data_IF_883192337708
#
_entry.id   IF_883192337708
#
_cell.length_a   1.000
_cell.length_b   1.000
_cell.length_c   1.000
_cell.angle_alpha   90.00
_cell.angle_beta   90.00
_cell.angle_gamma   90.00
#
_symmetry.space_group_name_H-M   'P 1'
#
loop_
_entity.id
_entity.type
_entity.pdbx_description
1 polymer ?
#
# COMPACT_ATOMS: atom_id res chain seq x y z
N UNK A 1 18.53 12.14 11.39
CA UNK A 1 20.02 11.81 9.91
C UNK A 1 18.77 10.54 8.84
N UNK A 2 19.10 11.56 7.86
CA UNK A 2 18.45 10.69 6.27
C UNK A 2 18.96 9.84 5.90
N UNK A 3 18.95 9.02 4.84
CA UNK A 3 19.68 8.02 3.85
C UNK A 3 20.51 8.26 3.49
N UNK A 4 20.41 9.75 2.63
CA UNK A 4 21.28 9.67 1.71
C UNK A 4 22.12 11.36 2.54
N UNK A 5 22.06 11.69 2.87
CA UNK A 5 22.29 13.26 4.20
C UNK A 5 21.83 13.09 5.18
N UNK A 6 22.88 13.86 5.97
CA UNK A 6 22.94 14.16 7.58
C UNK A 6 21.64 15.16 7.91
N UNK A 7 21.29 15.32 8.42
CA UNK A 7 19.99 16.41 8.15
C UNK A 7 20.54 17.88 9.13
N UNK A 8 21.45 17.31 10.13
CA UNK A 8 22.38 18.33 10.76
C UNK A 8 23.04 19.06 10.32
N UNK A 9 23.26 18.79 9.21
CA UNK A 9 24.40 19.88 8.32
C UNK A 9 23.77 21.09 8.04
N UNK A 10 22.40 20.54 8.23
CA UNK A 10 21.33 22.34 7.53
C UNK A 10 21.09 22.69 8.74
N UNK A 11 21.33 22.56 9.82
CA UNK A 11 20.72 23.37 10.93
C UNK A 11 21.31 24.58 11.12
N UNK A 12 22.92 24.93 10.28
CA UNK A 12 23.08 26.68 9.82
C UNK A 12 21.67 27.32 9.31
N UNK A 13 21.50 26.58 8.66
CA UNK A 13 20.79 26.95 6.81
C UNK A 13 19.21 27.63 7.41
N UNK A 14 18.81 26.25 8.87
CA UNK A 14 17.54 26.43 9.17
C UNK A 14 17.59 27.93 10.33
N UNK A 15 18.54 27.97 10.93
CA UNK A 15 18.81 29.02 11.67
C UNK A 15 18.53 30.23 11.15
N UNK A 16 19.46 30.61 9.90
CA UNK A 16 19.60 31.67 9.10
C UNK A 16 18.26 32.22 8.62
N UNK A 17 17.31 31.00 8.18
CA UNK A 17 16.15 31.50 7.63
C UNK A 17 15.03 31.63 8.92
N UNK A 18 15.52 31.46 10.26
CA UNK A 18 14.53 32.05 11.33
C UNK A 18 14.14 31.15 12.03
N UNK A 19 14.44 29.69 11.95
CA UNK A 19 13.93 28.86 13.09
C UNK A 19 14.36 29.34 14.51
N UNK A 20 13.30 29.26 15.30
CA UNK A 20 13.18 29.48 16.91
C UNK A 20 13.54 28.22 17.43
N UNK A 21 13.32 26.92 17.05
CA UNK A 21 13.62 25.98 17.59
C UNK A 21 14.32 25.09 16.48
N UNK A 22 15.02 23.70 17.09
CA UNK A 22 16.14 22.79 16.28
C UNK A 22 15.57 21.97 17.32
N UNK A 23 14.84 20.72 16.56
CA UNK A 23 15.28 19.79 17.08
C UNK A 23 16.17 18.11 16.26
N UNK A 24 17.08 17.87 17.13
CA UNK A 24 18.29 17.23 16.79
C UNK A 24 18.92 16.10 17.55
N UNK A 25 19.58 14.97 16.79
CA UNK A 25 20.10 14.22 17.65
C UNK A 25 21.16 14.09 18.41
N UNK A 26 22.18 15.17 17.92
CA UNK A 26 23.53 15.93 18.54
C UNK A 26 23.27 17.54 18.29
N UNK A 27 23.73 18.00 19.47
CA UNK A 27 24.30 19.80 19.27
C UNK A 27 24.78 19.57 18.63
N UNK A 28 24.76 21.00 17.60
CA UNK A 28 25.62 21.78 16.62
C UNK A 28 26.97 22.11 17.75
N UNK A 29 28.15 22.10 17.14
CA UNK A 29 29.45 22.83 18.00
C UNK A 29 29.44 24.33 18.13
N UNK A 30 28.46 25.01 17.67
CA UNK A 30 28.34 26.05 17.85
C UNK A 30 26.96 26.03 17.77
N UNK A 31 25.93 27.00 18.89
CA UNK A 31 24.57 27.09 19.10
C UNK A 31 24.54 28.59 18.86
N UNK A 32 23.22 28.43 17.97
CA UNK A 32 23.12 30.26 17.91
C UNK A 32 22.23 30.78 19.41
N UNK A 33 22.25 32.04 19.54
CA UNK A 33 21.58 32.66 20.96
C UNK A 33 20.11 33.11 20.10
N UNK A 34 19.34 32.37 21.22
CA UNK A 34 17.74 32.68 20.82
C UNK A 34 16.88 32.14 20.38
N UNK A 35 18.05 30.79 20.03
CA UNK A 35 17.63 29.32 19.41
C UNK A 35 17.35 29.00 20.37
N UNK A 36 16.25 28.34 20.74
CA UNK A 36 15.74 26.25 21.27
C UNK A 36 16.23 25.35 20.90
N UNK A 37 17.50 24.79 21.53
CA UNK A 37 17.62 23.10 20.77
C UNK A 37 17.58 22.53 21.85
N UNK A 38 16.51 21.42 21.15
CA UNK A 38 16.09 19.87 21.87
C UNK A 38 16.90 18.39 21.05
N UNK A 39 17.58 18.10 22.21
CA UNK A 39 18.07 16.93 21.71
C UNK A 39 17.52 15.76 22.16
N UNK A 40 16.73 14.76 21.00
CA UNK A 40 16.23 13.61 20.89
C UNK A 40 17.14 12.34 20.86
N UNK A 41 16.48 11.33 21.47
CA UNK A 41 17.06 9.94 20.43
C UNK A 41 17.02 9.78 19.12
N UNK A 42 15.97 10.09 18.29
CA UNK A 42 15.45 10.12 16.93
C UNK A 42 14.65 10.91 16.84
N UNK A 43 15.41 11.78 15.51
CA UNK A 43 14.80 13.10 14.81
C UNK A 43 13.55 12.57 13.97
N UNK A 44 13.75 11.55 13.25
CA UNK A 44 12.78 11.28 12.65
C UNK A 44 11.34 10.54 13.34
N UNK A 45 11.54 10.17 14.29
CA UNK A 45 10.63 9.70 15.41
C UNK A 45 9.57 10.95 15.73
N UNK A 46 10.83 11.79 16.27
CA UNK A 46 10.66 12.81 16.75
C UNK A 46 9.73 14.02 16.08
N UNK A 47 9.86 13.90 14.49
CA UNK A 47 9.54 14.72 13.50
C UNK A 47 7.64 13.93 13.59
N UNK A 48 7.61 12.67 13.53
CA UNK A 48 6.61 12.07 12.86
C UNK A 48 5.98 12.43 14.36
N UNK A 49 6.17 12.34 15.54
CA UNK A 49 4.80 12.59 16.56
C UNK A 49 4.83 13.89 16.34
N UNK A 50 5.38 14.49 15.97
CA UNK A 50 5.55 16.50 16.26
C UNK A 50 4.30 16.47 15.05
N UNK A 51 4.17 16.37 13.93
CA UNK A 51 3.86 16.01 12.77
C UNK A 51 2.22 15.86 13.11
N UNK A 52 1.74 14.70 13.57
CA UNK A 52 0.45 14.39 14.33
C UNK A 52 0.12 15.26 15.22
N UNK A 53 0.72 15.57 16.40
CA UNK A 53 0.23 16.79 17.55
C UNK A 53 0.14 17.90 16.67
N UNK A 54 0.75 18.32 15.83
CA UNK A 54 0.94 19.57 15.01
C UNK A 54 -0.60 19.85 14.37
N UNK A 55 -1.02 19.01 13.50
CA UNK A 55 -2.51 18.59 12.98
C UNK A 55 -3.85 17.89 13.63
N UNK A 56 -3.60 18.04 15.09
CA UNK A 56 -4.30 17.83 16.27
C UNK A 56 -4.62 16.11 15.52
N UNK A 57 -3.87 14.86 15.90
CA UNK A 57 -3.86 13.51 15.57
C UNK A 57 -4.86 13.18 14.49
N UNK A 58 -5.20 13.57 13.05
CA UNK A 58 -6.44 13.27 12.20
C UNK A 58 -6.62 11.88 12.24
N UNK A 59 -5.37 10.89 11.77
CA UNK A 59 -5.37 9.72 11.35
C UNK A 59 -6.81 9.24 12.86
N UNK A 60 -7.07 9.69 13.96
CA UNK A 60 -7.50 9.15 14.86
C UNK A 60 -9.39 9.63 14.26
N UNK A 61 -9.67 10.38 13.65
CA UNK A 61 -10.45 11.06 13.08
C UNK A 61 -11.12 9.96 12.22
N UNK A 62 -10.67 9.29 10.99
CA UNK A 62 -10.29 8.66 9.83
C UNK A 62 -10.48 7.01 10.35
N UNK A 63 -11.35 5.84 9.79
CA UNK A 63 -11.02 4.43 10.20
C UNK A 63 -9.91 4.58 8.71
N UNK A 64 -8.60 4.59 9.51
CA UNK A 64 -7.10 4.61 8.36
C UNK A 64 -6.97 2.90 8.48
N UNK A 65 -6.62 2.22 7.31
CA UNK A 65 -6.45 1.19 7.07
C UNK A 65 -5.13 1.12 5.83
N UNK A 66 -3.82 0.41 6.71
CA UNK A 66 -2.43 0.61 5.76
C UNK A 66 -2.22 -0.68 5.19
N UNK A 67 -1.98 -0.42 3.56
CA UNK A 67 -1.73 -1.71 3.20
C UNK A 67 -0.27 -1.91 2.84
N UNK A 68 0.94 -3.19 3.11
CA UNK A 68 1.97 -3.28 2.78
C UNK A 68 1.79 -5.03 2.23
N UNK A 69 3.16 -4.55 1.66
CA UNK A 69 3.91 -6.54 0.74
C UNK A 69 4.68 -5.51 -0.43
N UNK A 70 4.77 -6.87 -1.06
CA UNK A 70 5.67 -6.43 -2.65
C UNK A 70 4.73 -6.24 -3.26
N UNK A 71 3.68 -6.99 -3.86
CA UNK A 71 2.85 -6.95 -4.82
C UNK A 71 1.22 -6.37 -4.73
N UNK A 72 0.30 -5.59 -5.10
CA UNK A 72 -1.12 -5.66 -4.74
C UNK A 72 -1.21 -4.26 -3.94
N UNK A 73 -0.27 -3.81 -3.22
CA UNK A 73 -0.65 -2.49 -2.44
C UNK A 73 -1.54 -1.32 -2.89
N UNK A 74 -1.11 -1.00 -4.33
CA UNK A 74 -1.94 0.47 -4.92
C UNK A 74 -3.43 -0.56 -5.31
N UNK A 75 -3.35 -1.59 -6.05
CA UNK A 75 -4.52 -2.02 -6.40
C UNK A 75 -5.59 -1.88 -5.16
N UNK A 76 -5.45 -2.33 -4.31
CA UNK A 76 -5.84 -2.83 -2.67
C UNK A 76 -6.48 -1.80 -2.37
N UNK A 77 -5.13 -0.33 -2.28
CA UNK A 77 -6.04 1.10 -1.94
C UNK A 77 -7.05 1.39 -2.44
N UNK A 78 -6.54 1.46 -3.99
CA UNK A 78 -7.78 2.10 -5.09
C UNK A 78 -8.99 1.37 -4.60
N UNK A 79 -8.86 -0.15 -4.90
CA UNK A 79 -10.09 -0.69 -4.42
C UNK A 79 -11.15 -0.74 -3.59
N UNK A 80 -10.30 -0.50 -2.55
CA UNK A 80 -11.09 0.30 -0.85
C UNK A 80 -11.25 1.08 -1.03
N UNK A 81 -11.03 2.21 -1.62
CA UNK A 81 -11.41 3.85 -1.80
C UNK A 81 -12.38 3.68 -2.51
N UNK A 82 -12.37 2.87 -4.06
CA UNK A 82 -13.60 2.89 -5.17
C UNK A 82 -14.50 2.23 -4.47
N UNK A 83 -14.58 0.68 -3.38
CA UNK A 83 -15.79 0.49 -2.88
C UNK A 83 -16.19 1.52 -1.95
N UNK A 84 -15.70 1.79 -0.87
CA UNK A 84 -16.30 2.84 0.02
C UNK A 84 -16.93 4.05 -0.44
N UNK A 85 -16.45 4.40 -1.44
CA UNK A 85 -17.22 5.03 -2.51
C UNK A 85 -18.76 4.84 -3.11
N UNK A 86 -18.39 3.64 -3.87
CA UNK A 86 -19.72 3.16 -3.89
C UNK A 86 -21.10 3.05 -3.57
N UNK A 87 -20.35 2.77 -1.63
CA UNK A 87 -21.62 2.39 -0.66
C UNK A 87 -21.79 4.07 -0.21
N UNK A 88 -21.18 5.03 -1.14
CA UNK A 88 -21.37 6.73 -0.75
C UNK A 88 -20.83 7.23 0.45
N UNK A 89 -20.04 6.87 0.96
CA UNK A 89 -18.86 7.14 1.64
C UNK A 89 -17.95 8.32 1.44
N UNK A 90 -17.37 9.02 2.34
CA UNK A 90 -16.21 9.84 1.84
C UNK A 90 -14.64 9.33 2.31
N UNK A 91 -13.93 9.37 1.20
CA UNK A 91 -12.91 8.66 1.28
C UNK A 91 -11.55 9.41 1.06
N UNK A 92 -10.21 9.27 1.76
CA UNK A 92 -8.87 9.46 1.21
C UNK A 92 -8.27 8.00 0.87
N UNK A 93 -7.24 8.64 -0.47
CA UNK A 93 -6.31 7.93 -0.60
C UNK A 93 -5.25 8.77 -0.76
N UNK A 94 -4.27 7.35 -0.26
CA UNK A 94 -2.44 7.80 -0.40
C UNK A 94 -2.15 6.46 -1.34
N UNK A 95 -1.40 6.57 -2.15
CA UNK A 95 -1.06 6.02 -3.39
C UNK A 95 0.36 6.23 -4.07
N UNK A 96 1.09 4.92 -4.61
CA UNK A 96 2.38 5.42 -5.76
C UNK A 96 1.57 6.05 -6.90
N UNK A 97 0.49 6.05 -7.33
CA UNK A 97 -0.14 6.08 -8.65
C UNK A 97 -0.21 8.48 -8.50
N UNK A 98 -1.62 8.00 -7.08
CA UNK A 98 -2.51 9.42 -6.75
C UNK A 98 -2.91 9.30 -5.42
N UNK A 99 -2.64 10.71 -4.91
CA UNK A 99 -2.99 10.83 -4.03
C UNK A 99 -4.59 11.49 -4.02
N UNK A 100 -5.46 11.30 -3.11
CA UNK A 100 -6.99 11.75 -3.58
C UNK A 100 -7.57 11.84 -1.79
N UNK A 101 -7.97 13.64 -1.79
CA UNK A 101 -8.54 14.08 -0.41
C UNK A 101 -10.25 14.05 -0.93
N UNK A 102 -11.13 13.20 -0.41
CA UNK A 102 -12.30 12.99 -0.97
C UNK A 102 -12.34 12.55 -2.25
N UNK A 103 -12.94 13.85 -3.24
CA UNK A 103 -12.86 14.15 -4.47
C UNK A 103 -11.60 14.15 -5.92
N UNK A 104 -10.95 15.54 -5.11
CA UNK A 104 -9.82 16.11 -5.22
C UNK A 104 -8.46 15.30 -5.51
N UNK A 105 -7.77 15.35 -6.06
CA UNK A 105 -7.09 14.40 -6.92
C UNK A 105 -5.29 15.60 -6.58
N UNK A 106 -4.77 15.08 -5.92
CA UNK A 106 -3.15 15.55 -5.98
C UNK A 106 -2.60 14.24 -6.21
N UNK A 107 -1.43 15.01 -6.72
CA UNK A 107 -0.11 14.27 -7.98
C UNK A 107 1.15 13.68 -6.41
N UNK A 108 1.12 12.62 -6.55
CA UNK A 108 1.82 11.72 -5.79
C UNK A 108 3.31 11.74 -5.65
N UNK A 109 4.34 12.13 -5.08
CA UNK A 109 5.40 12.49 -5.50
C UNK A 109 6.20 11.30 -4.44
N UNK A 110 5.68 10.23 -3.43
CA UNK A 110 5.86 9.17 -3.25
C UNK A 110 4.94 8.34 -2.55
N UNK A 111 5.64 6.94 -2.79
CA UNK A 111 4.00 6.13 -2.48
C UNK A 111 3.88 6.28 -0.85
N UNK A 112 4.75 6.83 -0.21
CA UNK A 112 4.01 7.19 1.21
C UNK A 112 4.84 8.52 1.70
N UNK A 113 4.12 9.47 1.43
CA UNK A 113 4.68 10.74 1.90
C UNK A 113 5.62 11.19 3.39
N UNK A 114 6.44 11.92 3.63
CA UNK A 114 6.72 12.43 4.80
C UNK A 114 5.76 12.58 5.60
N UNK A 115 6.04 12.71 6.75
CA UNK A 115 4.88 12.66 8.46
C UNK A 115 4.54 13.78 8.23
N UNK A 116 4.69 15.37 7.57
CA UNK A 116 4.43 16.24 7.61
C UNK A 116 3.33 16.85 6.84
N UNK A 117 3.76 15.99 5.52
CA UNK A 117 2.92 16.19 4.20
C UNK A 117 2.15 15.20 4.44
N UNK A 118 1.86 13.96 5.11
CA UNK A 118 1.02 13.26 5.23
C UNK A 118 -0.27 13.20 6.79
N UNK A 119 0.71 13.63 7.03
CA UNK A 119 -0.31 14.46 8.82
C UNK A 119 -1.61 15.67 7.93
N UNK A 120 -0.81 16.66 7.52
CA UNK A 120 -1.66 17.77 6.65
C UNK A 120 -2.85 17.46 5.59
N UNK A 121 -2.29 16.11 4.90
CA UNK A 121 -3.41 15.40 3.70
C UNK A 121 -4.67 15.04 4.85
N UNK A 122 -4.47 14.58 5.66
CA UNK A 122 -5.08 13.41 6.15
C UNK A 122 -6.23 14.35 7.56
N UNK A 123 -5.81 15.60 8.07
CA UNK A 123 -6.15 16.66 8.49
C UNK A 123 -7.45 17.42 7.56
N UNK A 124 -7.03 17.69 6.16
CA UNK A 124 -7.94 18.22 5.65
C UNK A 124 -8.76 16.87 4.71
N UNK A 125 -8.44 15.53 4.90
CA UNK A 125 -9.72 14.67 4.58
C UNK A 125 -10.68 14.79 5.39
N UNK A 126 -9.80 14.82 7.15
CA UNK A 126 -10.80 14.76 7.98
C UNK A 126 -11.96 16.22 8.09
N UNK A 127 -11.26 17.26 7.76
CA UNK A 127 -12.24 18.87 7.54
C UNK A 127 -13.45 18.69 6.40
N UNK A 128 -13.06 17.76 5.41
CA UNK A 128 -13.94 17.57 4.04
C UNK A 128 -14.89 16.14 4.62
N UNK A 129 -14.59 15.77 5.89
CA UNK A 129 -15.88 14.80 6.65
C UNK A 129 -15.29 13.42 6.09
N UNK A 130 -14.64 13.15 5.65
CA UNK A 130 -13.96 11.84 5.22
C UNK A 130 -14.27 11.12 6.08
N UNK A 131 -14.76 9.94 6.22
CA UNK A 131 -14.91 8.80 7.18
C UNK A 131 -13.89 7.55 6.90
N UNK A 132 -13.08 7.50 5.92
CA UNK A 132 -12.18 6.04 5.66
C UNK A 132 -10.87 6.97 5.29
N UNK A 133 -9.66 6.48 5.47
CA UNK A 133 -8.18 7.10 4.42
C UNK A 133 -7.75 5.15 4.45
N UNK A 134 -7.40 5.22 2.81
CA UNK A 134 -6.42 3.62 2.24
C UNK A 134 -5.51 3.98 2.36
N UNK A 135 -3.95 3.60 2.50
CA UNK A 135 -2.75 4.33 2.17
C UNK A 135 -1.68 2.72 2.17
N UNK A 136 -0.58 3.00 0.90
CA UNK A 136 -0.06 2.04 1.05
C UNK A 136 1.09 2.54 1.78
N UNK A 137 1.38 1.85 2.67
CA UNK A 137 2.73 1.50 3.83
C UNK A 137 3.74 0.77 2.93
N UNK A 138 4.67 1.56 2.49
CA UNK A 138 5.73 1.03 1.89
C UNK A 138 6.70 0.69 2.57
N UNK A 139 7.77 -0.41 2.60
CA UNK A 139 8.78 -0.90 3.74
C UNK A 139 9.87 0.10 4.05
N UNK A 140 10.42 1.30 2.83
CA UNK A 140 11.16 2.39 3.50
C UNK A 140 10.24 3.66 4.35
N UNK A 141 9.17 3.54 4.02
CA UNK A 141 8.04 4.83 5.12
C UNK A 141 8.40 3.91 6.61
N UNK A 142 7.97 2.78 6.34
CA UNK A 142 8.10 2.13 7.86
C UNK A 142 9.35 2.16 8.43
N UNK A 143 10.43 1.77 7.36
CA UNK A 143 11.88 1.92 8.36
C UNK A 143 12.29 3.29 8.72
N UNK A 144 12.06 4.59 7.50
CA UNK A 144 12.02 5.74 8.24
C UNK A 144 11.28 6.47 9.33
N UNK A 145 10.54 5.75 9.56
CA UNK A 145 9.12 5.94 10.90
C UNK A 145 8.02 7.00 10.25
N UNK A 146 7.92 7.12 9.10
CA UNK A 146 7.13 8.37 7.93
C UNK A 146 5.59 7.87 8.74
N UNK A 147 4.99 6.58 9.34
CA UNK A 147 3.79 6.00 9.68
C UNK A 147 3.68 6.01 11.50
N UNK A 148 4.52 6.42 11.76
CA UNK A 148 4.32 7.16 13.38
C UNK A 148 3.76 7.88 13.85
N UNK A 149 3.43 7.79 15.02
CA UNK A 149 2.29 8.51 15.02
C UNK A 149 0.96 8.88 14.75
N UNK A 150 0.69 7.71 14.12
CA UNK A 150 -0.37 7.37 13.77
C UNK A 150 -1.44 6.10 13.87
N UNK A 151 -2.76 6.66 13.81
CA UNK A 151 -3.88 5.41 14.57
C UNK A 151 -4.36 4.82 13.43
N UNK A 152 -3.96 3.40 13.34
CA UNK A 152 -4.96 2.87 12.33
C UNK A 152 -6.00 1.97 12.78
N UNK A 153 -6.76 1.81 11.75
CA UNK A 153 -8.57 0.95 12.57
C UNK A 153 -7.97 -0.12 11.75
N UNK A 154 -6.72 -0.55 10.94
CA UNK A 154 -6.15 -2.26 10.33
C UNK A 154 -5.20 -1.79 9.56
N UNK A 155 -4.34 -3.07 9.27
CA UNK A 155 -3.47 -3.31 8.21
C UNK A 155 -3.99 -4.36 7.66
N UNK A 156 -3.43 -4.39 6.11
CA UNK A 156 -3.56 -5.57 5.38
C UNK A 156 -2.04 -5.70 4.83
N UNK A 157 -1.73 -7.36 4.78
CA UNK A 157 -0.64 -8.02 4.32
C UNK A 157 -1.00 -8.80 3.09
N UNK A 158 -0.50 -8.18 1.96
CA UNK A 158 -0.64 -8.96 0.72
C UNK A 158 0.58 -10.03 0.45
N UNK A 159 1.62 -9.97 0.26
CA UNK A 159 2.45 -10.78 -0.14
C UNK A 159 3.81 -10.55 -0.01
N UNK A 160 5.37 -10.82 0.21
CA UNK A 160 6.13 -10.63 -0.26
C UNK A 160 7.08 -11.57 -0.99
N UNK A 161 7.48 -11.21 -1.93
CA UNK A 161 8.79 -11.86 -2.90
C UNK A 161 10.06 -10.60 -3.36
N UNK A 162 10.72 -11.07 -3.87
CA UNK A 162 12.24 -10.56 -3.56
C UNK A 162 12.01 -9.26 -4.07
N UNK A 163 11.91 -8.53 -3.87
CA UNK A 163 12.52 -6.91 -4.16
C UNK A 163 13.29 -5.88 -2.92
N UNK A 164 13.36 -4.61 -3.50
CA UNK A 164 14.15 -3.64 -2.58
C UNK A 164 15.65 -3.81 -1.77
N UNK A 165 16.40 -5.06 -2.12
CA UNK A 165 17.33 -5.59 -1.44
C UNK A 165 18.61 -4.99 -1.75
N UNK A 166 18.66 -3.87 -3.14
CA UNK A 166 19.34 -2.37 -3.11
C UNK A 166 19.03 -1.72 -1.83
N UNK A 167 18.21 -1.53 -0.95
CA UNK A 167 17.85 -0.74 0.53
C UNK A 167 17.98 -1.81 1.67
N UNK A 168 17.61 -3.04 1.53
CA UNK A 168 17.45 -3.79 2.63
C UNK A 168 18.29 -4.31 3.03
N UNK A 169 19.37 -4.66 1.58
CA UNK A 169 20.48 -5.87 1.79
C UNK A 169 20.03 -7.36 1.52
N UNK A 170 19.44 -7.81 2.57
CA UNK A 170 18.79 -9.30 2.60
C UNK A 170 17.20 -9.22 2.86
N UNK A 171 16.64 -10.52 2.44
CA UNK A 171 15.14 -10.56 2.13
C UNK A 171 14.49 -11.04 3.90
N UNK A 172 15.32 -11.40 5.17
CA UNK A 172 15.23 -11.09 6.31
C UNK A 172 14.97 -9.52 7.01
N UNK A 173 16.26 -8.96 6.25
CA UNK A 173 15.44 -7.47 6.83
C UNK A 173 14.26 -6.47 6.06
N UNK A 174 14.19 -7.11 4.55
CA UNK A 174 12.96 -7.06 4.28
C UNK A 174 11.66 -7.00 4.95
N UNK A 175 11.81 -8.41 5.15
CA UNK A 175 10.40 -8.88 5.79
C UNK A 175 10.25 -8.15 7.21
N UNK A 176 11.50 -7.98 8.03
CA UNK A 176 11.31 -7.03 9.73
C UNK A 176 10.84 -5.78 9.28
N UNK A 177 11.06 -5.32 8.09
CA UNK A 177 11.13 -3.93 7.79
C UNK A 177 9.64 -3.52 7.91
N UNK A 178 8.45 -4.92 7.26
CA UNK A 178 7.12 -5.08 6.65
C UNK A 178 7.00 -5.06 8.12
N UNK A 179 7.16 -6.00 8.83
CA UNK A 179 6.16 -7.06 9.99
C UNK A 179 6.59 -5.83 10.90
N UNK A 180 7.09 -4.33 11.38
CA UNK A 180 7.42 -3.21 12.25
C UNK A 180 5.89 -2.57 12.39
N UNK A 181 5.42 -2.39 11.17
CA UNK A 181 3.90 -1.84 10.61
C UNK A 181 3.56 -2.81 11.47
N UNK A 182 3.27 -4.09 11.43
CA UNK A 182 2.25 -5.04 12.26
C UNK A 182 2.65 -4.98 13.82
N UNK A 183 3.55 -5.00 14.05
CA UNK A 183 3.81 -4.92 15.75
C UNK A 183 3.35 -3.31 16.06
N UNK A 184 3.61 -2.80 15.17
CA UNK A 184 2.82 -1.25 15.52
C UNK A 184 1.72 -0.95 15.37
N UNK A 185 0.85 -2.14 15.21
CA UNK A 185 -0.71 -1.80 15.17
C UNK A 185 -1.25 -1.49 16.94
N UNK A 186 -2.13 -1.32 16.94
CA UNK A 186 -3.40 -0.58 18.18
C UNK A 186 -3.56 -2.05 18.59
N UNK A 187 -3.94 -2.33 19.92
CA UNK A 187 -4.82 -3.68 20.09
C UNK A 187 -6.18 -3.23 19.61
N UNK A 188 -7.03 -1.93 19.39
CA UNK A 188 -8.10 -2.05 18.62
C UNK A 188 -8.64 -2.04 17.04
N UNK A 189 -7.32 -2.24 16.51
CA UNK A 189 -6.82 -2.56 15.11
C UNK A 189 -7.02 -3.58 14.57
N UNK A 190 -7.23 -4.26 13.52
CA UNK A 190 -7.54 -5.77 12.89
C UNK A 190 -6.06 -5.66 12.03
N UNK A 191 -5.46 -6.87 11.71
CA UNK A 191 -4.42 -7.49 11.24
C UNK A 191 -4.84 -8.39 10.45
N UNK A 192 -5.16 -8.20 9.04
CA UNK A 192 -5.63 -9.07 7.92
C UNK A 192 -4.21 -9.46 7.27
N UNK A 193 -4.04 -10.80 7.23
CA UNK A 193 -3.07 -11.29 6.56
C UNK A 193 -3.50 -12.40 5.60
N UNK A 194 -2.36 -12.70 4.51
CA UNK A 194 -2.49 -13.74 3.31
C UNK A 194 -2.18 -14.69 4.07
N UNK A 195 -2.99 -16.37 4.20
CA UNK A 195 -2.45 -17.04 4.35
C UNK A 195 -1.76 -18.26 3.96
N UNK A 196 -1.64 -18.17 2.57
CA UNK A 196 -1.41 -18.35 1.46
C UNK A 196 -0.03 -18.37 0.97
N UNK A 197 0.61 -16.61 1.74
CA UNK A 197 1.97 -16.51 2.14
C UNK A 197 2.62 -16.76 2.80
N UNK A 198 3.68 -17.81 3.09
CA UNK A 198 4.29 -18.41 3.52
C UNK A 198 5.18 -17.76 5.09
N UNK A 199 5.02 -16.64 4.35
CA UNK A 199 5.52 -15.41 5.62
C UNK A 199 4.26 -14.49 6.31
N UNK A 200 3.05 -14.79 6.23
CA UNK A 200 1.99 -14.11 6.42
C UNK A 200 1.12 -14.63 8.05
N UNK A 201 2.25 -15.78 8.57
CA UNK A 201 2.18 -15.64 9.76
C UNK A 201 3.16 -15.07 10.39
N UNK A 202 4.44 -14.87 9.42
CA UNK A 202 5.38 -14.07 10.65
C UNK A 202 5.11 -12.42 10.58
N UNK A 203 4.08 -11.91 9.80
CA UNK A 203 4.17 -10.70 9.51
C UNK A 203 3.34 -10.42 10.96
N UNK A 204 2.49 -10.93 11.35
CA UNK A 204 1.34 -10.87 12.25
C UNK A 204 1.50 -11.60 13.65
N UNK A 205 2.81 -12.19 13.93
CA UNK A 205 3.13 -13.14 15.36
C UNK A 205 3.03 -12.18 16.70
N UNK A 206 3.69 -10.72 16.35
CA UNK A 206 3.84 -10.12 17.57
C UNK A 206 2.54 -9.02 17.39
N UNK A 207 1.98 -8.81 16.78
CA UNK A 207 1.06 -7.71 16.68
C UNK A 207 -0.08 -7.85 17.56
N UNK A 208 -0.57 -6.89 18.69
CA UNK A 208 -1.59 -6.41 19.63
C UNK A 208 -2.82 -6.45 19.02
N UNK A 209 -2.83 -5.95 17.57
CA UNK A 209 -3.89 -6.34 17.01
C UNK A 209 -4.80 -7.56 16.75
N UNK A 210 -6.22 -7.50 16.32
CA UNK A 210 -6.97 -8.83 15.71
C UNK A 210 -6.25 -9.60 14.72
N UNK A 211 -5.45 -10.19 14.82
CA UNK A 211 -5.34 -11.28 13.69
C UNK A 211 -6.76 -12.06 12.66
N UNK A 212 -6.89 -11.39 11.74
CA UNK A 212 -7.65 -12.30 10.38
C UNK A 212 -6.68 -12.60 9.50
N UNK A 213 -7.52 -13.73 8.83
CA UNK A 213 -6.79 -14.67 7.71
C UNK A 213 -7.39 -14.41 6.32
N UNK A 214 -7.15 -14.35 5.28
CA UNK A 214 -7.64 -14.45 3.74
C UNK A 214 -6.64 -15.34 2.92
N UNK A 215 -7.34 -16.27 2.40
CA UNK A 215 -6.80 -17.12 1.93
C UNK A 215 -7.85 -18.30 0.22
N UNK A 216 -6.90 -18.05 -1.04
CA UNK A 216 -7.68 -18.76 -1.94
C UNK A 216 -7.64 -20.00 -1.93
N UNK A 217 -6.50 -21.02 -1.10
CA UNK A 217 -6.10 -22.29 -1.05
C UNK A 217 -6.25 -23.12 0.31
N UNK A 218 -6.45 -22.20 1.13
CA UNK A 218 -6.06 -22.92 2.67
C UNK A 218 -7.80 -22.64 3.62
N UNK A 219 -7.69 -23.25 4.51
CA UNK A 219 -8.47 -22.53 5.46
C UNK A 219 -8.25 -20.97 5.92
N UNK A 220 -9.18 -20.07 6.19
CA UNK A 220 -8.95 -18.85 6.77
C UNK A 220 -10.50 -17.90 7.14
N UNK A 221 -10.39 -17.26 7.49
CA UNK A 221 -11.17 -16.50 8.39
C UNK A 221 -12.21 -16.25 6.96
N UNK A 222 -11.54 -15.17 5.80
CA UNK A 222 -12.03 -14.85 4.26
C UNK A 222 -11.73 -15.77 3.26
N UNK A 223 -12.57 -16.63 2.51
CA UNK A 223 -12.25 -17.70 1.37
C UNK A 223 -12.97 -16.60 0.37
N UNK A 224 -12.05 -17.31 -0.56
CA UNK A 224 -12.38 -17.31 -2.10
C UNK A 224 -11.84 -18.23 -2.99
N UNK A 225 -12.84 -18.73 -4.03
CA UNK A 225 -12.58 -19.28 -4.90
C UNK A 225 -12.80 -18.61 -6.69
N UNK A 226 -11.96 -18.98 -7.35
CA UNK A 226 -12.33 -18.20 -8.57
C UNK A 226 -13.08 -19.76 -8.76
N UNK A 227 -14.43 -18.99 -9.54
CA UNK A 227 -15.24 -19.99 -10.55
C UNK A 227 -14.66 -20.60 -11.87
N UNK A 228 -15.11 -19.11 -12.09
CA UNK A 228 -14.48 -18.84 -14.12
C UNK A 228 -13.90 -17.65 -13.90
N UNK A 229 -13.34 -17.54 -15.15
CA UNK A 229 -12.21 -16.44 -14.82
C UNK A 229 -12.02 -16.46 -16.74
N UNK A 230 -12.76 -14.73 -17.38
CA UNK A 230 -12.66 -14.43 -18.56
C UNK A 230 -12.03 -13.12 -19.00
N UNK A 231 -11.97 -13.25 -20.22
CA UNK A 231 -10.84 -11.87 -20.82
C UNK A 231 -11.45 -10.46 -20.40
N UNK A 232 -12.58 -10.53 -19.92
CA UNK A 232 -13.68 -9.05 -19.41
C UNK A 232 -13.69 -9.72 -17.81
N UNK A 233 -13.56 -10.65 -16.85
CA UNK A 233 -13.84 -10.46 -15.80
C UNK A 233 -13.71 -11.83 -15.21
N UNK A 234 -14.00 -12.45 -13.96
CA UNK A 234 -14.11 -13.25 -13.13
C UNK A 234 -15.40 -13.45 -12.19
N UNK A 235 -16.15 -14.85 -12.18
CA UNK A 235 -16.68 -15.31 -11.45
C UNK A 235 -15.94 -16.18 -10.19
N UNK A 236 -16.17 -15.14 -8.88
CA UNK A 236 -15.65 -14.95 -7.58
C UNK A 236 -16.55 -16.41 -6.63
N UNK A 237 -16.41 -17.36 -5.85
CA UNK A 237 -17.18 -17.44 -5.02
C UNK A 237 -16.50 -17.31 -4.00
N UNK A 238 -17.30 -15.85 -3.12
CA UNK A 238 -16.46 -15.26 -1.68
C UNK A 238 -17.46 -16.05 -0.19
N UNK A 239 -17.15 -16.62 0.73
CA UNK A 239 -17.79 -16.83 1.63
C UNK A 239 -19.04 -17.41 1.43
N UNK A 240 -18.97 -18.42 -0.25
CA UNK A 240 -20.60 -19.00 -0.21
C UNK A 240 -21.01 -18.18 -1.18
N UNK A 241 -21.02 -16.76 -1.22
CA UNK A 241 -21.49 -16.80 -2.20
C UNK A 241 -20.67 -16.06 -3.34
N UNK A 242 -21.77 -16.09 -4.95
CA UNK A 242 -20.94 -15.82 -6.04
C UNK A 242 -21.06 -14.03 -6.25
N UNK A 243 -20.13 -13.80 -6.91
CA UNK A 243 -20.16 -12.16 -7.53
C UNK A 243 -19.12 -12.08 -8.95
N UNK A 244 -19.52 -11.76 -9.68
CA UNK A 244 -19.08 -11.49 -11.35
C UNK A 244 -18.45 -10.12 -10.91
N UNK A 245 -17.12 -9.98 -11.12
CA UNK A 245 -16.13 -8.91 -11.10
C UNK A 245 -15.08 -8.12 -12.25
N UNK A 246 -15.33 -7.31 -12.68
CA UNK A 246 -14.56 -7.02 -13.89
C UNK A 246 -12.72 -6.80 -13.58
N UNK A 247 -12.50 -7.89 -12.97
CA UNK A 247 -11.02 -7.59 -13.08
C UNK A 247 -10.71 -9.08 -13.04
N UNK A 248 -9.43 -9.20 -13.71
CA UNK A 248 -8.62 -11.09 -14.41
C UNK A 248 -8.03 -10.82 -13.70
N UNK A 249 -7.29 -12.23 -13.69
CA UNK A 249 -6.34 -12.60 -12.62
C UNK A 249 -6.50 -13.03 -11.17
N UNK A 250 -5.75 -14.47 -11.29
CA UNK A 250 -5.43 -14.61 -9.61
C UNK A 250 -4.81 -14.02 -8.45
N UNK A 251 -4.35 -12.61 -8.81
CA UNK A 251 -3.42 -11.88 -8.08
C UNK A 251 -5.06 -10.60 -7.47
N UNK A 252 -5.79 -10.43 -9.05
CA UNK A 252 -6.57 -9.48 -8.73
C UNK A 252 -7.94 -10.19 -7.34
N UNK A 253 -7.99 -11.78 -7.47
CA UNK A 253 -8.89 -12.40 -6.34
C UNK A 253 -7.95 -12.72 -5.25
N UNK A 254 -6.97 -12.40 -4.95
CA UNK A 254 -6.28 -11.95 -3.69
C UNK A 254 -6.76 -10.26 -3.08
N UNK A 255 -6.60 -9.83 -4.00
CA UNK A 255 -6.55 -8.17 -3.67
C UNK A 255 -7.80 -7.87 -3.36
N UNK A 256 -8.96 -8.96 -4.50
CA UNK A 256 -10.48 -8.06 -4.44
C UNK A 256 -11.00 -9.04 -2.74
N UNK A 257 -10.37 -10.79 -2.57
CA UNK A 257 -10.26 -10.80 -1.03
C UNK A 257 -10.03 -10.30 -0.06
N UNK A 258 -8.80 -9.27 -0.47
CA UNK A 258 -8.62 -8.44 0.75
C UNK A 258 -9.50 -7.07 1.31
N UNK A 259 -9.78 -6.42 -0.37
CA UNK A 259 -10.76 -5.82 0.07
C UNK A 259 -11.92 -5.92 0.91
N UNK A 260 -12.44 -7.02 0.47
CA UNK A 260 -13.83 -8.01 0.75
C UNK A 260 -13.34 -8.06 2.56
N UNK A 261 -12.54 -8.03 2.73
CA UNK A 261 -12.13 -8.68 4.40
C UNK A 261 -11.61 -7.71 4.96
N UNK A 262 -11.37 -6.58 4.49
CA UNK A 262 -11.15 -5.10 5.37
C UNK A 262 -12.55 -4.23 5.56
N UNK A 263 -13.57 -4.58 4.76
CA UNK A 263 -14.71 -3.62 4.16
C UNK A 263 -15.17 -4.65 5.51
N UNK A 264 -15.37 -5.91 5.84
CA UNK A 264 -16.25 -6.51 6.80
C UNK A 264 -15.73 -6.09 7.75
N UNK A 265 -14.34 -6.82 8.30
CA UNK A 265 -13.57 -5.89 9.31
C UNK A 265 -14.07 -4.47 10.36
N UNK A 266 -14.21 -3.95 8.50
CA UNK A 266 -14.49 -2.06 9.02
C UNK A 266 -15.94 -2.08 9.51
N UNK A 267 -16.49 -3.12 9.46
CA UNK A 267 -18.15 -3.36 9.86
C UNK A 267 -19.21 -2.78 9.08
N UNK A 268 -18.53 -3.09 7.38
CA UNK A 268 -19.72 -2.64 6.47
C UNK A 268 -20.14 -4.13 6.60
N UNK A 269 -21.55 -4.20 5.66
CA UNK A 269 -22.50 -5.36 5.60
C UNK A 269 -22.30 -6.05 3.94
N UNK A 270 -21.70 -7.07 4.54
CA UNK A 270 -20.91 -8.21 3.73
C UNK A 270 -22.07 -8.40 2.33
N UNK A 271 -23.19 -8.08 2.37
CA UNK A 271 -23.88 -8.12 0.89
C UNK A 271 -23.64 -7.00 0.25
N UNK A 272 -24.37 -5.98 1.10
CA UNK A 272 -24.00 -4.57 -0.20
C UNK A 272 -22.23 -4.38 -0.19
N UNK A 273 -21.64 -5.08 0.74
CA UNK A 273 -19.97 -5.08 0.00
C UNK A 273 -19.78 -5.88 -1.44
N UNK A 274 -20.04 -7.47 -1.32
CA UNK A 274 -20.07 -8.02 -2.29
C UNK A 274 -20.83 -7.32 -3.83
N UNK A 275 -22.15 -6.72 -3.52
CA UNK A 275 -22.96 -5.67 -4.38
C UNK A 275 -21.89 -4.51 -4.76
N UNK A 276 -21.33 -4.29 -4.04
CA UNK A 276 -20.11 -2.95 -4.52
C UNK A 276 -18.98 -3.24 -5.42
N UNK A 277 -18.66 -4.25 -5.03
CA UNK A 277 -17.49 -5.18 -5.52
C UNK A 277 -17.62 -5.40 -7.35
N UNK A 278 -18.72 -5.56 -7.80
CA UNK A 278 -19.05 -6.20 -8.95
C UNK A 278 -19.42 -4.77 -10.18
N UNK A 279 -19.35 -3.46 -9.34
CA UNK A 279 -19.15 -2.44 -10.16
C UNK A 279 -17.89 -1.73 -9.73
N UNK A 280 -16.21 -2.50 -9.44
CA UNK A 280 -15.43 -1.93 -9.51
C UNK A 280 -14.62 -2.53 -10.74
N UNK A 281 -13.90 -1.86 -11.45
CA UNK A 281 -13.02 -1.34 -12.43
C UNK A 281 -11.70 -2.00 -11.98
N UNK A 282 -10.87 -2.41 -12.94
CA UNK A 282 -9.12 -2.00 -12.96
C UNK A 282 -8.53 -0.78 -12.91
N UNK A 283 -7.59 -0.87 -11.99
CA UNK A 283 -6.72 0.37 -11.43
C UNK A 283 -6.13 0.88 -12.97
N UNK A 284 -5.62 1.98 -12.98
CA UNK A 284 -5.29 2.35 -13.96
C UNK A 284 -3.31 2.39 -13.93
N UNK A 285 -2.95 1.54 -14.86
CA UNK A 285 -1.76 1.01 -15.30
C UNK A 285 -1.41 -0.40 -14.31
N UNK A 286 -2.59 -1.17 -14.02
CA UNK A 286 -2.93 -2.28 -13.05
C UNK A 286 -3.52 -3.52 -13.71
N UNK A 287 -2.85 -3.88 -14.79
CA UNK A 287 -3.83 -5.03 -15.53
C UNK A 287 -4.91 -4.34 -16.15
N UNK A 288 -4.32 -3.39 -16.72
CA UNK A 288 -5.38 -2.56 -17.49
C UNK A 288 -5.75 -2.93 -19.09
N UNK A 289 -7.02 -3.25 -19.03
CA UNK A 289 -7.29 -4.24 -20.82
C UNK A 289 -7.54 -2.31 -21.79
N UNK A 290 -6.88 -2.64 -22.56
CA UNK A 290 -6.97 -1.21 -24.03
C UNK A 290 -7.21 -2.38 -24.75
N UNK A 291 -8.58 -2.23 -25.53
CA UNK A 291 -9.20 -2.94 -27.05
C UNK A 291 -9.02 -1.67 -27.66
N UNK A 292 -8.87 -2.44 -29.42
CA UNK A 292 -8.43 -1.33 -30.20
C UNK A 292 -9.36 -1.85 -31.18
N UNK A 293 -9.92 -1.24 -32.20
CA UNK A 293 -11.03 -1.81 -33.51
C UNK A 293 -11.01 -2.61 -34.14
N UNK A 294 -9.37 -2.75 -34.08
CA UNK A 294 -9.07 -4.25 -34.89
C UNK A 294 -9.01 -5.12 -33.57
N UNK A 295 -9.44 -5.44 -33.24
CA UNK A 295 -9.70 -6.64 -32.23
C UNK A 295 -8.36 -6.81 -31.16
N UNK A 296 -7.24 -5.98 -31.38
CA UNK A 296 -5.97 -5.96 -30.66
C UNK A 296 -6.19 -5.69 -28.92
N UNK A 297 -5.94 -6.36 -28.20
CA UNK A 297 -5.95 -5.91 -26.89
C UNK A 297 -4.59 -5.80 -26.45
N UNK A 298 -4.36 -4.61 -25.94
CA UNK A 298 -3.66 -4.29 -25.07
C UNK A 298 -3.47 -4.45 -23.63
N UNK A 299 -2.65 -5.10 -23.01
CA UNK A 299 -2.71 -5.09 -21.39
C UNK A 299 -1.14 -4.12 -20.75
N UNK A 300 -1.96 -3.07 -19.86
CA UNK A 300 -1.16 -2.02 -19.25
C UNK A 300 -0.94 -2.56 -17.73
N UNK A 301 0.37 -2.97 -17.48
CA UNK A 301 0.56 -2.96 -16.10
C UNK A 301 1.95 -2.70 -15.53
N UNK A 302 2.31 -2.26 -14.26
CA UNK A 302 3.23 -1.86 -13.61
C UNK A 302 3.87 -2.93 -13.10
N UNK A 303 4.30 -4.20 -13.05
CA UNK A 303 4.95 -5.25 -13.62
C UNK A 303 6.65 -4.72 -13.52
N UNK A 304 6.88 -4.73 -12.43
CA UNK A 304 8.41 -4.69 -12.21
C UNK A 304 9.81 -5.18 -11.55
N UNK A 305 8.60 -6.24 -11.27
CA UNK A 305 9.74 -7.48 -10.19
C UNK A 305 9.34 -8.65 -11.09
N UNK A 306 10.02 -9.70 -10.91
CA UNK A 306 10.49 -11.27 -12.15
C UNK A 306 8.94 -11.58 -11.48
N UNK A 307 8.53 -12.07 -10.64
CA UNK A 307 7.08 -12.28 -10.10
C UNK A 307 6.32 -11.68 -9.97
N UNK A 308 5.98 -10.54 -9.88
CA UNK A 308 4.66 -9.82 -10.88
C UNK A 308 4.94 -9.92 -12.72
N UNK A 309 5.46 -9.85 -13.17
CA UNK A 309 5.47 -9.96 -14.71
C UNK A 309 4.98 -11.40 -15.18
N UNK A 310 5.85 -12.35 -14.10
CA UNK A 310 5.50 -13.72 -14.03
C UNK A 310 3.82 -14.14 -14.47
N UNK A 311 3.44 -13.71 -13.18
CA UNK A 311 2.02 -13.24 -12.66
C UNK A 311 1.09 -13.06 -13.82
N UNK A 312 1.72 -11.84 -14.50
CA UNK A 312 0.56 -10.66 -15.67
C UNK A 312 1.12 -11.89 -17.14
N UNK A 313 2.31 -12.33 -17.37
CA UNK A 313 1.81 -13.74 -18.25
C UNK A 313 1.41 -14.71 -18.05
N UNK A 314 1.36 -15.46 -16.79
CA UNK A 314 0.71 -16.53 -16.73
C UNK A 314 -1.56 -16.03 -16.80
N UNK A 315 -1.58 -15.32 -16.18
CA UNK A 315 -3.12 -15.23 -16.52
C UNK A 315 -3.43 -14.57 -17.83
N UNK A 316 -2.47 -13.96 -18.61
CA UNK A 316 -2.69 -13.88 -20.41
C UNK A 316 -2.54 -15.16 -20.50
N UNK A 317 -2.06 -15.69 -20.17
CA UNK A 317 -1.61 -17.20 -21.04
C UNK A 317 -2.97 -17.86 -20.77
N UNK A 318 -3.37 -17.81 -19.42
CA UNK A 318 -5.13 -18.63 -19.12
C UNK A 318 -6.26 -18.38 -19.65
N UNK A 319 -6.23 -16.48 -20.33
CA UNK A 319 -7.70 -16.16 -20.67
C UNK A 319 -7.05 -16.43 -22.08
N UNK A 320 -6.51 -15.92 -22.91
CA UNK A 320 -6.13 -15.97 -24.47
C UNK A 320 -6.64 -17.21 -24.67
N UNK A 321 -7.06 -16.96 -26.11
CA UNK A 321 -7.50 -18.29 -27.40
C UNK A 321 -5.96 -18.46 -27.62
N UNK A 322 -5.55 -20.06 -28.15
CA UNK A 322 -4.80 -20.96 -28.83
C UNK A 322 -4.23 -19.90 -30.05
N UNK A 323 -5.01 -19.21 -31.15
CA UNK A 323 -5.00 -18.46 -32.07
C UNK A 323 -4.67 -16.99 -31.94
N UNK A 324 -4.26 -16.56 -30.85
CA UNK A 324 -3.83 -15.08 -30.40
C UNK A 324 -2.17 -15.19 -29.87
N UNK A 325 -1.67 -14.54 -30.87
CA UNK A 325 -0.44 -13.94 -30.14
C UNK A 325 -0.40 -13.26 -29.07
N UNK A 326 0.49 -13.64 -28.16
CA UNK A 326 1.20 -12.99 -27.09
C UNK A 326 2.13 -11.91 -27.47
N UNK A 327 2.65 -10.70 -27.53
CA UNK A 327 3.90 -9.95 -27.56
C UNK A 327 3.98 -9.07 -26.04
N UNK A 328 5.10 -9.42 -25.71
CA UNK A 328 5.62 -8.76 -23.79
C UNK A 328 6.77 -7.91 -24.97
N UNK A 329 6.07 -6.27 -24.02
CA UNK A 329 6.76 -4.81 -24.13
C UNK A 329 7.17 -4.82 -22.87
N UNK A 330 8.63 -4.98 -22.09
CA UNK A 330 9.18 -4.97 -20.99
C UNK A 330 10.26 -3.82 -20.91
N UNK A 331 10.66 -3.26 -19.89
CA UNK A 331 11.52 -2.58 -19.27
C UNK A 331 12.24 -2.74 -18.35
N UNK A 332 13.50 -2.64 -18.11
CA UNK A 332 13.93 -2.43 -16.33
C UNK A 332 14.47 -0.85 -16.33
N UNK A 333 13.96 -0.14 -15.48
CA UNK A 333 14.19 1.03 -14.62
C UNK A 333 15.73 1.26 -14.46
N UNK A 334 16.41 2.37 -14.80
CA UNK A 334 17.38 2.80 -14.07
C UNK A 334 18.33 2.19 -13.15
N UNK A 335 18.46 2.79 -12.14
CA UNK A 335 19.78 2.09 -11.69
C UNK A 335 19.49 1.57 -10.45
N UNK A 336 18.35 0.89 -10.20
CA UNK A 336 17.60 0.25 -9.41
C UNK A 336 18.53 -1.41 -9.60
N UNK A 337 17.83 -2.14 -8.50
CA UNK A 337 18.16 -3.41 -8.49
C UNK A 337 18.91 -4.33 -9.84
N UNK A 338 20.12 -4.39 -10.10
CA UNK A 338 20.22 -4.68 -11.59
C UNK A 338 19.78 -6.51 -11.61
N UNK A 339 19.92 -7.27 -10.07
CA UNK A 339 19.96 -8.89 -10.41
C UNK A 339 18.59 -9.18 -10.86
N UNK A 340 17.99 -8.49 -11.07
CA UNK A 340 16.42 -8.54 -11.35
C UNK A 340 16.35 -8.55 -13.15
N UNK A 341 17.72 -7.95 -13.71
CA UNK A 341 17.21 -8.12 -15.14
C UNK A 341 17.37 -9.49 -16.06
N UNK A 342 18.35 -10.29 -15.61
CA UNK A 342 18.73 -11.64 -16.43
C UNK A 342 17.10 -12.59 -16.09
N UNK A 343 16.72 -12.43 -15.22
CA UNK A 343 15.54 -13.31 -14.01
C UNK A 343 13.93 -12.54 -15.16
N UNK A 344 13.87 -11.06 -15.13
CA UNK A 344 12.95 -10.86 -16.06
C UNK A 344 13.24 -11.27 -18.09
N UNK A 345 14.51 -11.30 -18.55
CA UNK A 345 14.52 -11.56 -19.51
C UNK A 345 14.24 -12.87 -20.05
N UNK A 346 14.29 -14.06 -18.59
CA UNK A 346 14.11 -15.24 -19.30
C UNK A 346 13.15 -16.01 -19.13
N UNK A 347 11.59 -15.08 -18.53
CA UNK A 347 10.12 -15.06 -18.76
C UNK A 347 9.41 -14.84 -19.83
N UNK A 348 10.34 -14.89 -20.71
CA UNK A 348 9.34 -15.06 -22.43
C UNK A 348 10.17 -15.26 -23.40
#
# INVERSE_FOLDING_TARGET
RGTQSDGHDFIPDAVAKGASAVVCEQLPAETAHGVAYVVVPDAAGALADMAAAFYGHPSRELKLVGITGTNGKTTTATLLYDLVRALGYKAGLVSTVVYKVGERIVEATHTTPDPVRLNAMMREMADEGCEYCFMECSSHAIVQQRTRGLHFAGGIFSNITHDHLDYHKTFAEYIRAKKLFFDSLAKDAFALTNADDKNGRVMVQNTAAGIHTYSLRTMADFRCKIVEMHVDGMLLRIDGQEVWVGLVGRFNAYNLLAVYGAAVLLGLDRAEVLRAMSMLHAVSGRFEFVRAENGTTAIVDYAHTPDALENVIQTIQEIRTPTQQLIVVCGCGGDRDRTKRPEICLLY
#
